data_IF_549792011649
#
_entry.id   IF_549792011649
#
_cell.length_a   1.000
_cell.length_b   1.000
_cell.length_c   1.000
_cell.angle_alpha   90.00
_cell.angle_beta   90.00
_cell.angle_gamma   90.00
#
_symmetry.space_group_name_H-M   'P 1'
#
loop_
_entity.id
_entity.type
_entity.pdbx_description
1 polymer ?
#
# COMPACT_ATOMS: atom_id res chain seq x y z
N UNK A 1 15.91 25.32 31.08
CA UNK A 1 15.67 27.01 29.69
C UNK A 1 16.04 26.91 28.59
N UNK A 2 15.20 26.18 27.42
CA UNK A 2 15.65 25.86 26.28
C UNK A 2 16.16 26.88 25.72
N UNK A 3 17.65 27.27 25.19
CA UNK A 3 18.57 27.94 25.37
C UNK A 3 17.49 28.50 23.67
N UNK A 4 17.44 29.79 23.44
CA UNK A 4 16.96 30.72 22.31
C UNK A 4 17.71 29.95 20.96
N UNK A 5 18.68 30.13 20.84
CA UNK A 5 19.27 29.72 19.59
C UNK A 5 19.05 28.03 19.51
N UNK A 6 18.52 27.23 20.39
CA UNK A 6 18.38 25.39 20.26
C UNK A 6 17.15 25.80 19.19
N UNK A 7 16.01 26.56 20.22
CA UNK A 7 14.94 26.90 19.47
C UNK A 7 14.58 27.15 18.04
N UNK A 8 15.96 28.28 17.47
CA UNK A 8 15.94 29.11 16.12
C UNK A 8 16.29 28.07 15.33
N UNK A 9 17.68 27.16 15.54
CA UNK A 9 18.30 25.84 14.79
C UNK A 9 17.11 24.86 14.69
N UNK A 10 15.92 24.62 15.98
CA UNK A 10 15.50 23.68 15.22
C UNK A 10 14.09 24.02 13.96
N UNK A 11 13.58 25.75 14.32
CA UNK A 11 13.08 26.05 13.42
C UNK A 11 13.12 26.36 12.09
N UNK A 12 14.37 26.73 11.92
CA UNK A 12 15.61 27.00 10.86
C UNK A 12 15.84 25.50 10.14
N UNK A 13 15.59 24.17 11.06
CA UNK A 13 15.37 23.26 10.29
C UNK A 13 14.44 22.57 10.06
N UNK A 14 12.96 23.15 10.31
CA UNK A 14 11.87 22.56 10.44
C UNK A 14 11.35 23.42 8.88
N UNK A 15 11.91 25.05 9.05
CA UNK A 15 11.12 25.33 7.85
C UNK A 15 12.06 25.17 6.73
N UNK A 16 13.77 24.68 6.60
CA UNK A 16 14.21 24.33 5.46
C UNK A 16 13.59 22.92 5.23
N UNK A 17 13.39 21.86 5.73
CA UNK A 17 13.34 20.49 5.49
C UNK A 17 11.00 20.70 5.00
N UNK A 18 10.39 21.71 5.30
CA UNK A 18 9.44 22.10 4.53
C UNK A 18 9.89 22.43 3.03
N UNK A 19 10.56 23.65 3.36
CA UNK A 19 10.34 24.12 1.66
C UNK A 19 11.49 22.97 0.95
N UNK A 20 12.27 22.15 1.49
CA UNK A 20 12.91 21.57 0.49
C UNK A 20 11.67 20.38 0.11
N UNK A 21 10.90 19.59 0.83
CA UNK A 21 9.95 18.40 0.68
C UNK A 21 9.23 19.28 -0.35
N UNK A 22 8.85 20.80 0.17
CA UNK A 22 7.69 21.56 -1.00
C UNK A 22 8.39 21.39 -2.81
N UNK A 23 9.69 21.90 -3.20
CA UNK A 23 10.33 22.37 -3.61
C UNK A 23 10.27 20.78 -4.59
N UNK A 24 10.67 19.68 -3.52
CA UNK A 24 11.20 18.31 -4.35
C UNK A 24 9.30 17.73 -4.99
N UNK A 25 8.87 17.89 -4.34
CA UNK A 25 6.75 17.59 -4.43
C UNK A 25 6.87 18.69 -6.02
N UNK A 26 7.13 19.91 -5.71
CA UNK A 26 6.53 20.90 -7.16
C UNK A 26 7.65 20.19 -8.41
N UNK A 27 8.34 19.69 -8.35
CA UNK A 27 9.82 18.95 -8.99
C UNK A 27 8.85 18.15 -9.57
N UNK A 28 8.74 16.89 -8.99
CA UNK A 28 8.10 15.75 -9.04
C UNK A 28 6.81 16.26 -10.14
N UNK A 29 6.03 17.14 -9.78
CA UNK A 29 4.54 17.44 -10.36
C UNK A 29 4.78 17.89 -11.58
N UNK A 30 6.04 18.68 -12.11
CA UNK A 30 6.42 19.25 -13.13
C UNK A 30 6.92 18.74 -13.99
N UNK A 31 7.65 17.45 -13.83
CA UNK A 31 8.09 16.77 -14.03
C UNK A 31 7.04 15.13 -15.07
N UNK A 32 6.19 15.11 -13.83
CA UNK A 32 4.50 14.73 -14.06
C UNK A 32 3.86 15.28 -15.58
N UNK A 33 3.64 16.47 -15.13
CA UNK A 33 2.88 17.32 -15.91
C UNK A 33 3.32 17.54 -17.95
N UNK A 34 4.55 17.58 -17.88
CA UNK A 34 5.17 18.28 -19.11
C UNK A 34 4.85 16.88 -20.17
N UNK A 35 3.97 15.71 -19.68
CA UNK A 35 3.51 14.53 -20.59
C UNK A 35 2.00 14.52 -20.47
N UNK A 36 1.22 15.25 -20.28
CA UNK A 36 -0.12 15.51 -20.10
C UNK A 36 -0.44 15.90 -21.56
N UNK A 37 -1.18 16.18 -22.52
CA UNK A 37 -1.96 16.63 -23.36
C UNK A 37 -2.52 17.41 -22.92
N UNK A 38 -2.03 18.69 -23.19
CA UNK A 38 -3.00 19.89 -23.43
C UNK A 38 -4.51 20.11 -23.28
N UNK A 39 -5.02 19.13 -24.34
CA UNK A 39 -5.94 18.90 -24.89
C UNK A 39 -7.14 18.74 -23.64
N UNK A 40 -7.50 18.51 -22.53
CA UNK A 40 -8.79 18.06 -21.72
C UNK A 40 -8.81 19.61 -20.92
N UNK A 41 -9.67 19.95 -20.70
CA UNK A 41 -10.58 20.42 -19.88
C UNK A 41 -9.99 20.04 -18.70
N UNK A 42 -9.75 21.38 -17.22
CA UNK A 42 -9.43 20.95 -16.27
C UNK A 42 -10.90 20.10 -15.51
N UNK A 43 -12.05 20.41 -15.71
CA UNK A 43 -13.16 20.58 -15.68
C UNK A 43 -13.40 18.61 -15.92
N UNK A 44 -12.93 17.83 -17.01
CA UNK A 44 -13.42 16.63 -17.55
C UNK A 44 -12.09 16.24 -17.46
N UNK A 45 -10.99 16.27 -16.39
CA UNK A 45 -10.04 15.47 -16.19
C UNK A 45 -10.84 15.19 -14.45
N UNK A 46 -11.21 16.12 -13.86
CA UNK A 46 -11.68 16.42 -12.68
C UNK A 46 -12.91 15.22 -12.67
N UNK A 47 -13.66 15.23 -13.21
CA UNK A 47 -14.67 14.09 -13.60
C UNK A 47 -13.89 13.01 -13.71
N UNK A 48 -13.32 12.26 -14.24
CA UNK A 48 -12.39 11.03 -13.93
C UNK A 48 -12.33 10.40 -12.79
N UNK A 49 -12.29 11.52 -11.96
CA UNK A 49 -11.71 10.63 -10.45
C UNK A 49 -12.79 10.24 -9.48
N UNK A 50 -13.93 10.61 -10.20
CA UNK A 50 -14.77 9.89 -9.35
C UNK A 50 -15.87 8.63 -10.52
N UNK A 51 -15.75 7.59 -9.95
CA UNK A 51 -16.09 5.88 -10.76
C UNK A 51 -17.93 5.78 -9.96
N UNK A 52 -18.95 6.03 -10.15
CA UNK A 52 -20.09 5.32 -9.30
C UNK A 52 -21.08 4.73 -10.09
N UNK A 53 -20.62 3.61 -9.77
CA UNK A 53 -21.28 2.23 -10.14
C UNK A 53 -22.24 1.30 -8.96
N UNK A 54 -22.86 2.19 -8.15
CA UNK A 54 -23.61 1.42 -7.18
C UNK A 54 -25.39 2.21 -7.68
N UNK A 55 -26.04 1.90 -7.63
CA UNK A 55 -27.50 2.51 -7.30
C UNK A 55 -27.49 3.26 -6.97
N UNK A 56 -26.69 3.84 -6.16
CA UNK A 56 -27.10 5.18 -5.13
C UNK A 56 -26.69 5.97 -6.02
N UNK A 57 -27.62 7.46 -5.83
CA UNK A 57 -27.46 8.63 -6.68
C UNK A 57 -26.65 9.54 -5.49
N UNK A 58 -25.44 10.10 -6.16
CA UNK A 58 -24.52 10.81 -5.22
C UNK A 58 -25.09 12.29 -5.15
N UNK A 59 -24.89 13.25 -4.18
CA UNK A 59 -25.13 14.77 -4.47
C UNK A 59 -23.95 15.12 -4.45
N UNK A 60 -23.89 16.57 -5.23
CA UNK A 60 -22.81 17.27 -5.49
C UNK A 60 -22.01 17.62 -4.50
N UNK A 61 -22.66 17.72 -3.23
CA UNK A 61 -21.49 18.20 -2.11
C UNK A 61 -20.38 16.25 -1.90
N UNK A 62 -20.90 15.48 -1.93
CA UNK A 62 -20.64 14.35 -2.08
C UNK A 62 -19.62 13.91 -3.55
N UNK A 63 -19.71 14.35 -4.55
CA UNK A 63 -18.90 14.33 -5.59
C UNK A 63 -18.00 15.04 -5.21
N UNK A 64 -18.02 15.98 -5.15
CA UNK A 64 -16.84 17.50 -4.90
C UNK A 64 -16.20 16.95 -3.43
N UNK A 65 -16.60 16.10 -2.50
CA UNK A 65 -15.88 15.61 -1.48
C UNK A 65 -14.81 14.63 -2.62
N UNK A 66 -15.61 13.73 -2.74
CA UNK A 66 -14.61 12.52 -3.64
C UNK A 66 -13.51 12.81 -4.70
N UNK A 67 -13.77 13.57 -5.03
CA UNK A 67 -13.11 14.52 -6.28
C UNK A 67 -11.83 15.02 -5.33
N UNK A 68 -11.35 15.29 -4.20
CA UNK A 68 -10.43 15.39 -3.06
C UNK A 68 -9.64 14.16 -3.16
N UNK A 69 -10.17 12.64 -3.03
CA UNK A 69 -9.50 11.79 -3.23
C UNK A 69 -9.61 11.10 -1.72
N UNK A 70 -9.23 9.58 -1.64
CA UNK A 70 -9.24 9.03 -0.39
C UNK A 70 -8.15 9.10 0.55
N UNK A 71 -7.09 10.10 0.13
CA UNK A 71 -5.73 10.47 0.55
C UNK A 71 -6.21 11.73 1.40
N UNK A 72 -6.92 12.71 0.97
CA UNK A 72 -7.74 13.69 1.35
C UNK A 72 -7.41 13.91 3.11
N UNK A 73 -6.65 14.72 3.70
CA UNK A 73 -6.98 15.13 5.11
C UNK A 73 -7.68 16.20 5.20
N UNK A 74 -9.04 15.95 5.93
CA UNK A 74 -9.42 17.42 6.26
C UNK A 74 -8.44 18.54 7.63
N UNK A 75 -9.00 19.36 7.57
CA UNK A 75 -8.85 20.38 8.67
C UNK A 75 -9.25 19.64 9.69
N UNK A 76 -8.61 19.21 11.04
CA UNK A 76 -8.68 19.01 12.17
C UNK A 76 -9.46 19.45 12.85
N UNK A 77 -10.65 19.82 14.10
CA UNK A 77 -11.44 20.43 14.86
C UNK A 77 -10.84 20.52 16.35
N UNK A 78 -9.60 19.84 16.24
CA UNK A 78 -8.90 19.68 17.44
C UNK A 78 -7.43 19.01 17.18
N UNK A 79 -6.42 19.99 18.10
CA UNK A 79 -5.12 19.62 17.61
C UNK A 79 -4.85 18.21 18.35
N UNK A 80 -4.18 17.41 17.74
CA UNK A 80 -4.12 15.86 18.13
C UNK A 80 -2.51 15.73 18.61
N UNK A 81 -3.03 16.37 20.02
CA UNK A 81 -1.94 16.25 20.69
C UNK A 81 -1.36 15.12 20.92
N UNK A 82 -2.07 14.43 21.42
CA UNK A 82 -1.64 12.42 21.52
C UNK A 82 -0.71 11.77 20.26
N UNK A 83 -0.77 12.11 18.87
CA UNK A 83 0.05 11.52 17.80
C UNK A 83 1.01 12.85 18.02
N UNK A 84 0.75 14.24 18.12
CA UNK A 84 1.98 14.65 18.22
C UNK A 84 3.33 14.44 19.37
N UNK A 85 2.71 14.20 20.46
CA UNK A 85 3.44 13.69 20.92
C UNK A 85 4.14 12.41 21.37
N UNK A 86 3.10 11.00 21.00
CA UNK A 86 3.46 10.38 20.53
C UNK A 86 5.02 10.55 19.05
N UNK A 87 4.51 11.21 18.17
CA UNK A 87 5.82 11.49 17.45
C UNK A 87 6.95 12.14 17.47
N UNK A 88 6.75 13.43 18.70
CA UNK A 88 7.55 13.49 19.11
C UNK A 88 8.89 12.85 20.08
N UNK A 89 8.22 11.94 21.01
CA UNK A 89 8.91 10.95 21.68
C UNK A 89 9.56 9.86 21.29
N UNK A 90 8.94 9.62 19.59
CA UNK A 90 9.66 8.83 18.97
C UNK A 90 10.94 9.47 17.73
N UNK A 91 10.77 10.64 17.99
CA UNK A 91 12.02 11.21 17.58
C UNK A 91 12.82 11.75 18.43
N UNK A 92 12.95 11.48 19.90
CA UNK A 92 13.71 12.32 20.69
C UNK A 92 14.36 11.38 20.99
N UNK A 93 14.00 10.04 21.26
CA UNK A 93 14.66 8.45 21.75
C UNK A 93 15.66 8.66 21.79
N UNK A 94 16.67 9.19 21.19
CA UNK A 94 18.15 8.70 21.55
C UNK A 94 19.21 10.15 21.29
N UNK A 95 18.53 10.88 22.49
CA UNK A 95 18.93 11.79 22.85
C UNK A 95 19.27 11.72 24.19
N UNK A 96 19.70 12.88 24.88
CA UNK A 96 20.53 13.20 26.15
C UNK A 96 19.19 13.56 27.07
N UNK A 97 19.23 12.98 28.23
CA UNK A 97 17.77 12.93 29.25
C UNK A 97 17.70 14.44 29.28
N UNK A 98 18.59 15.52 29.43
CA UNK A 98 18.53 17.00 29.64
C UNK A 98 18.08 17.35 28.10
N UNK A 99 18.24 17.27 27.56
CA UNK A 99 17.78 17.43 25.64
C UNK A 99 16.17 17.42 25.64
N UNK A 100 16.39 15.67 26.46
CA UNK A 100 14.53 15.27 26.04
C UNK A 100 13.80 16.46 26.92
N UNK A 101 14.08 16.34 28.25
CA UNK A 101 13.47 17.38 28.84
C UNK A 101 13.17 18.91 28.47
N UNK A 102 14.19 19.01 28.06
CA UNK A 102 13.98 20.57 27.60
C UNK A 102 13.19 20.45 26.33
N UNK A 103 12.59 19.94 24.85
CA UNK A 103 11.81 19.43 24.07
C UNK A 103 10.94 19.16 24.67
N UNK A 104 10.17 18.15 25.84
CA UNK A 104 9.12 18.00 26.21
C UNK A 104 8.79 19.37 26.56
N UNK A 105 9.05 20.35 27.33
CA UNK A 105 8.77 21.79 27.87
C UNK A 105 8.50 22.46 27.09
N UNK A 106 9.42 22.98 25.98
CA UNK A 106 9.18 23.98 24.54
C UNK A 106 7.85 22.81 24.48
N UNK A 107 7.15 21.93 23.89
CA UNK A 107 6.29 20.83 23.14
C UNK A 107 5.26 21.24 24.29
N UNK A 108 5.42 21.09 25.58
CA UNK A 108 4.09 21.37 26.23
C UNK A 108 3.73 22.64 26.29
N UNK A 109 4.53 23.90 26.47
CA UNK A 109 4.14 25.25 26.44
C UNK A 109 3.20 25.41 24.79
N UNK A 110 4.02 24.77 23.48
CA UNK A 110 3.26 25.05 22.95
C UNK A 110 2.05 24.70 22.26
N UNK A 111 1.93 23.10 22.68
CA UNK A 111 0.66 22.46 22.36
C UNK A 111 -0.57 23.19 23.34
N UNK A 112 0.14 24.03 24.94
CA UNK A 112 -1.00 24.45 25.76
C UNK A 112 -1.44 25.56 24.95
N UNK A 113 -0.91 26.52 24.15
CA UNK A 113 -1.56 26.88 23.56
C UNK A 113 -1.86 26.84 22.08
N UNK A 114 -1.46 25.79 21.73
CA UNK A 114 -2.20 25.68 19.96
C UNK A 114 -3.81 25.71 20.42
N UNK A 115 -3.90 26.32 18.79
CA UNK A 115 -5.62 26.18 18.68
C UNK A 115 -5.51 25.42 17.22
N UNK A 116 -7.03 25.11 16.82
CA UNK A 116 -7.20 24.68 15.67
C UNK A 116 -7.35 25.27 14.35
N UNK A 117 -6.70 25.38 13.64
CA UNK A 117 -6.73 26.32 12.45
C UNK A 117 -7.74 26.69 12.40
N UNK A 118 -8.08 28.06 11.62
CA UNK A 118 -8.94 29.27 11.49
C UNK A 118 -9.77 28.63 10.34
N UNK A 119 -8.58 29.03 9.13
CA UNK A 119 -8.79 27.83 7.87
C UNK A 119 -9.70 26.68 8.13
N UNK A 120 -10.65 26.38 7.03
CA UNK A 120 -11.40 24.53 7.20
C UNK A 120 -11.10 24.13 5.57
N UNK A 121 -10.52 23.35 5.32
CA UNK A 121 -10.15 22.74 4.01
C UNK A 121 -11.42 22.20 3.28
N UNK A 122 -13.07 22.21 4.36
CA UNK A 122 -13.69 20.94 4.00
C UNK A 122 -15.09 21.77 4.10
N UNK A 123 -16.45 22.38 3.24
CA UNK A 123 -16.97 23.29 3.26
C UNK A 123 -17.95 22.35 4.31
N UNK A 124 -19.13 23.00 4.64
CA UNK A 124 -20.18 22.22 5.76
C UNK A 124 -21.36 21.60 4.65
N UNK A 125 -21.22 21.61 3.56
CA UNK A 125 -21.94 20.45 2.81
C UNK A 125 -20.79 19.04 3.03
N UNK A 126 -19.21 18.94 2.44
CA UNK A 126 -18.87 18.07 2.55
C UNK A 126 -18.09 17.70 3.49
N UNK A 127 -18.87 18.13 4.84
CA UNK A 127 -18.38 17.53 5.96
C UNK A 127 -19.94 16.65 6.35
N UNK A 128 -21.00 17.30 6.14
CA UNK A 128 -21.94 16.39 5.77
C UNK A 128 -21.57 15.60 4.94
N UNK A 129 -21.26 15.41 3.62
CA UNK A 129 -21.25 14.41 2.87
C UNK A 129 -20.47 13.35 3.53
N UNK A 130 -19.23 13.76 4.11
CA UNK A 130 -18.43 12.77 4.97
C UNK A 130 -19.18 11.61 6.21
N UNK A 131 -20.04 12.75 6.61
CA UNK A 131 -20.93 11.80 7.59
C UNK A 131 -21.90 10.51 7.17
N UNK A 132 -22.70 11.39 6.52
CA UNK A 132 -23.51 10.92 5.38
C UNK A 132 -23.32 9.46 4.42
N UNK A 133 -22.03 9.62 4.10
CA UNK A 133 -21.02 8.51 3.32
C UNK A 133 -21.14 7.58 4.39
N UNK A 134 -20.51 7.85 5.64
CA UNK A 134 -19.82 6.87 6.48
C UNK A 134 -21.04 6.51 7.21
N UNK A 135 -21.94 6.90 7.53
CA UNK A 135 -23.27 6.35 7.59
C UNK A 135 -24.16 4.63 7.37
N UNK A 136 -23.05 5.26 5.72
CA UNK A 136 -24.06 4.07 4.84
C UNK A 136 -23.52 2.79 5.38
N UNK A 137 -24.55 1.73 4.87
CA UNK A 137 -23.69 0.25 4.74
C UNK A 137 -24.03 0.00 3.64
N UNK A 138 -24.81 0.37 2.53
CA UNK A 138 -25.37 -0.27 1.08
C UNK A 138 -24.70 -0.25 0.58
N UNK A 139 -22.80 0.84 0.51
CA UNK A 139 -22.40 0.98 -0.71
C UNK A 139 -21.04 0.95 0.19
N UNK A 140 -20.18 0.05 -0.91
CA UNK A 140 -18.81 0.78 -0.74
C UNK A 140 -17.51 1.07 -1.42
N UNK A 141 -16.71 2.30 -0.82
CA UNK A 141 -15.91 3.26 -1.03
C UNK A 141 -14.19 3.22 -1.25
N UNK A 142 -13.95 3.00 -2.39
CA UNK A 142 -12.49 2.32 -2.79
C UNK A 142 -12.25 2.80 -3.82
N UNK A 143 -10.39 2.86 -4.19
CA UNK A 143 -9.43 3.25 -4.80
C UNK A 143 -10.14 2.12 -6.01
N UNK A 144 -9.65 3.07 -7.30
CA UNK A 144 -9.33 1.71 -8.48
C UNK A 144 -8.23 1.74 -8.46
N UNK A 145 -7.97 0.72 -9.47
CA UNK A 145 -6.80 -0.38 -9.50
C UNK A 145 -5.95 0.31 -10.49
N UNK A 146 -6.53 0.93 -11.40
CA UNK A 146 -5.52 2.07 -12.02
C UNK A 146 -6.36 3.63 -12.31
N UNK A 147 -5.37 4.73 -12.02
CA UNK A 147 -5.40 6.10 -12.79
C UNK A 147 -6.11 6.85 -11.22
N UNK A 148 -5.98 6.27 -9.81
CA UNK A 148 -6.21 7.09 -8.68
C UNK A 148 -7.74 7.57 -8.32
N UNK A 149 -8.74 6.83 -9.61
CA UNK A 149 -10.25 7.44 -9.13
C UNK A 149 -10.47 6.53 -7.56
N UNK A 150 -11.48 7.65 -7.41
CA UNK A 150 -12.59 6.95 -6.06
C UNK A 150 -13.76 5.95 -6.78
N UNK A 151 -13.97 4.71 -6.81
CA UNK A 151 -15.08 3.79 -6.77
C UNK A 151 -15.84 3.81 -6.10
N UNK A 152 -17.66 4.21 -6.30
CA UNK A 152 -18.43 3.37 -5.56
C UNK A 152 -19.24 2.27 -5.96
N UNK A 153 -19.52 1.18 -5.29
CA UNK A 153 -20.38 0.19 -5.78
C UNK A 153 -20.85 -0.49 -4.60
N UNK A 154 -22.43 -0.99 -4.89
CA UNK A 154 -22.85 -1.63 -3.76
C UNK A 154 -22.19 -3.12 -2.90
N UNK A 155 -22.20 -2.79 -1.73
CA UNK A 155 -21.74 -3.94 -0.94
C UNK A 155 -22.02 -5.23 -1.17
N UNK A 156 -23.16 -5.25 -1.74
CA UNK A 156 -23.56 -6.84 -1.84
C UNK A 156 -22.92 -7.03 -2.97
N UNK A 157 -23.01 -6.78 -4.13
CA UNK A 157 -22.27 -7.22 -5.26
C UNK A 157 -20.82 -6.97 -6.05
N UNK A 158 -20.14 -6.15 -4.55
CA UNK A 158 -18.72 -6.56 -4.02
C UNK A 158 -18.36 -7.58 -3.53
N UNK A 159 -18.97 -7.73 -2.32
CA UNK A 159 -19.19 -9.06 -1.41
C UNK A 159 -19.30 -10.46 -2.43
N UNK A 160 -20.17 -10.14 -3.08
CA UNK A 160 -20.72 -11.52 -3.65
C UNK A 160 -19.57 -11.83 -4.89
N UNK A 161 -18.59 -10.84 -5.56
CA UNK A 161 -17.93 -10.80 -6.57
C UNK A 161 -16.13 -12.05 -5.81
N UNK A 162 -16.21 -10.99 -4.43
CA UNK A 162 -14.88 -11.37 -3.73
C UNK A 162 -15.22 -12.82 -3.10
N UNK A 163 -16.18 -13.38 -2.84
CA UNK A 163 -16.76 -14.39 -2.41
C UNK A 163 -16.31 -15.45 -3.57
N UNK A 164 -17.23 -15.18 -4.64
CA UNK A 164 -16.63 -15.90 -5.54
C UNK A 164 -15.44 -16.26 -6.01
N UNK A 165 -13.98 -15.54 -5.97
CA UNK A 165 -13.07 -15.26 -5.79
C UNK A 165 -12.24 -16.34 -4.68
N UNK A 166 -13.20 -16.15 -3.86
CA UNK A 166 -12.12 -16.51 -2.61
C UNK A 166 -13.05 -18.63 -2.67
N UNK A 167 -14.09 -18.29 -3.31
CA UNK A 167 -14.69 -19.73 -3.79
C UNK A 167 -13.70 -20.74 -4.34
N UNK A 168 -13.10 -20.30 -5.21
CA UNK A 168 -11.64 -20.81 -5.55
C UNK A 168 -11.27 -21.50 -5.09
N UNK A 169 -11.48 -23.04 -4.44
CA UNK A 169 -10.87 -23.87 -3.91
C UNK A 169 -8.97 -24.71 -4.41
N UNK A 170 -8.77 -24.00 -5.66
CA UNK A 170 -7.87 -24.63 -5.97
C UNK A 170 -6.54 -23.79 -5.23
N UNK A 171 -6.96 -22.23 -4.87
CA UNK A 171 -5.99 -21.07 -4.71
C UNK A 171 -6.42 -21.22 -3.00
N UNK A 172 -7.64 -20.91 -2.85
CA UNK A 172 -7.82 -20.59 -1.65
C UNK A 172 -8.80 -21.69 -0.69
N UNK A 173 -8.64 -21.38 1.12
CA UNK A 173 -9.47 -22.44 1.70
C UNK A 173 -9.65 -22.24 2.90
N UNK A 174 -11.53 -21.91 3.19
CA UNK A 174 -11.68 -21.69 4.47
C UNK A 174 -11.24 -21.82 5.48
N UNK A 175 -10.91 -21.19 6.69
CA UNK A 175 -10.55 -21.82 7.81
C UNK A 175 -11.67 -21.67 8.49
N UNK A 176 -12.27 -22.79 8.66
CA UNK A 176 -13.22 -23.10 9.62
C UNK A 176 -13.87 -22.79 10.83
N UNK A 177 -12.69 -23.18 11.24
CA UNK A 177 -12.83 -23.03 12.72
C UNK A 177 -12.64 -21.37 13.43
N UNK A 178 -13.72 -20.72 13.84
CA UNK A 178 -13.55 -19.55 14.18
C UNK A 178 -12.44 -19.46 15.07
N UNK A 179 -12.32 -20.54 16.14
CA UNK A 179 -11.54 -19.77 17.32
C UNK A 179 -9.67 -20.01 16.54
N UNK A 180 -9.86 -20.60 15.72
CA UNK A 180 -8.64 -20.65 14.92
C UNK A 180 -7.93 -19.35 14.34
N UNK A 181 -8.19 -18.12 14.62
CA UNK A 181 -6.91 -17.42 14.15
C UNK A 181 -5.53 -17.94 14.21
N UNK A 182 -4.77 -18.03 13.41
CA UNK A 182 -3.41 -18.35 13.48
C UNK A 182 -2.35 -17.18 13.45
N UNK A 183 -2.71 -16.11 13.53
CA UNK A 183 -1.68 -15.30 13.88
C UNK A 183 -1.39 -15.25 15.38
N UNK A 184 -1.71 -15.79 16.55
CA UNK A 184 -0.80 -16.13 17.63
C UNK A 184 0.06 -16.89 17.63
N UNK A 185 -0.45 -17.83 16.83
CA UNK A 185 0.46 -19.18 16.38
C UNK A 185 1.40 -18.54 15.46
N UNK A 186 1.54 -18.13 14.17
CA UNK A 186 2.52 -17.58 13.57
C UNK A 186 3.71 -16.71 14.24
N UNK A 187 3.04 -15.40 15.21
CA UNK A 187 4.05 -14.94 15.83
C UNK A 187 4.85 -15.75 17.00
N UNK A 188 4.56 -16.77 17.59
CA UNK A 188 5.43 -18.10 18.23
C UNK A 188 6.26 -18.93 17.60
N UNK A 189 5.77 -19.13 16.39
CA UNK A 189 6.29 -19.67 15.59
C UNK A 189 7.55 -18.89 14.53
N UNK A 190 7.02 -17.51 14.40
CA UNK A 190 8.52 -16.85 13.89
C UNK A 190 9.53 -16.36 14.91
N UNK A 191 9.21 -16.07 16.28
CA UNK A 191 9.90 -15.60 17.08
C UNK A 191 10.60 -16.94 17.89
N UNK A 192 9.93 -18.16 17.86
CA UNK A 192 11.19 -19.32 17.53
C UNK A 192 12.08 -19.21 17.10
N UNK A 193 11.59 -19.57 15.59
CA UNK A 193 13.07 -19.31 14.42
C UNK A 193 13.92 -18.14 15.00
N UNK A 194 13.75 -16.63 15.22
CA UNK A 194 14.38 -15.43 15.32
C UNK A 194 15.19 -15.65 16.80
N UNK A 195 14.56 -16.24 17.90
CA UNK A 195 15.60 -16.65 18.77
C UNK A 195 16.41 -17.80 18.51
N UNK A 196 16.20 -18.54 17.63
CA UNK A 196 17.09 -19.73 16.82
C UNK A 196 18.33 -18.83 16.35
N UNK A 197 17.96 -18.54 15.35
CA UNK A 197 19.06 -17.36 14.67
C UNK A 197 20.03 -16.33 15.51
N UNK A 198 18.67 -16.09 16.53
CA UNK A 198 19.96 -14.69 17.65
C UNK A 198 20.35 -15.66 18.49
N UNK A 199 20.33 -16.68 18.45
CA UNK A 199 21.49 -17.61 19.41
C UNK A 199 22.53 -18.08 18.40
N UNK A 200 22.24 -18.88 17.59
CA UNK A 200 23.65 -18.23 16.02
C UNK A 200 24.44 -17.01 15.45
N UNK A 201 23.99 -16.43 16.22
CA UNK A 201 24.13 -14.91 15.57
C UNK A 201 24.32 -14.58 14.05
N UNK A 202 22.92 -15.16 13.26
CA UNK A 202 22.88 -15.03 11.99
C UNK A 202 22.41 -13.77 12.06
N UNK A 203 21.50 -13.24 12.65
CA UNK A 203 20.86 -12.04 13.18
C UNK A 203 21.43 -11.23 14.48
N UNK A 204 21.39 -10.03 13.81
CA UNK A 204 21.96 -9.20 15.25
C UNK A 204 20.54 -8.67 16.40
N UNK A 205 20.92 -8.40 17.76
CA UNK A 205 19.79 -7.86 18.33
C UNK A 205 18.69 -6.68 17.92
N UNK A 206 19.33 -5.66 16.59
CA UNK A 206 18.47 -4.78 16.21
C UNK A 206 17.85 -5.81 15.25
N UNK A 207 17.94 -6.18 14.42
CA UNK A 207 16.93 -7.25 13.48
C UNK A 207 16.33 -8.13 14.08
N UNK A 208 16.40 -8.70 15.32
CA UNK A 208 15.64 -9.82 15.78
C UNK A 208 14.77 -8.77 16.14
N UNK A 209 14.69 -7.91 16.64
CA UNK A 209 13.80 -6.51 17.26
C UNK A 209 12.73 -5.90 16.14
N UNK A 210 13.44 -5.85 15.14
CA UNK A 210 12.87 -5.49 13.61
C UNK A 210 12.06 -6.08 12.92
N UNK A 211 12.29 -7.62 13.14
CA UNK A 211 11.86 -8.81 12.81
C UNK A 211 10.67 -9.31 13.62
N UNK A 212 11.09 -9.49 14.63
CA UNK A 212 9.27 -9.92 15.62
C UNK A 212 8.68 -8.93 15.23
N UNK A 213 7.54 -10.01 15.74
CA UNK A 213 6.39 -9.77 15.25
C UNK A 213 5.54 -9.61 16.67
N UNK A 214 4.86 -8.63 17.58
CA UNK A 214 4.07 -8.71 18.62
C UNK A 214 2.53 -7.69 18.30
N UNK A 215 1.51 -8.32 18.70
CA UNK A 215 0.13 -7.98 18.56
C UNK A 215 -0.59 -7.63 17.47
N UNK A 216 -0.46 -8.73 16.24
CA UNK A 216 -0.57 -8.40 14.97
C UNK A 216 -1.53 -8.89 14.81
N UNK A 217 -2.58 -8.57 13.91
CA UNK A 217 -3.40 -8.42 13.02
C UNK A 217 -3.08 -9.20 11.58
N UNK A 218 -4.50 -10.84 11.72
CA UNK A 218 -4.25 -11.18 10.07
C UNK A 218 -4.19 -10.03 8.45
N UNK A 219 -3.74 -10.43 8.09
CA UNK A 219 -3.66 -10.05 6.60
C UNK A 219 -4.99 -9.59 6.06
N UNK A 220 -5.64 -8.27 5.65
CA UNK A 220 -7.08 -7.78 5.48
C UNK A 220 -7.08 -8.15 3.64
N UNK A 221 -8.13 -8.86 3.18
CA UNK A 221 -8.57 -8.81 1.75
C UNK A 221 -8.99 -7.84 1.43
N UNK A 222 -9.05 -6.83 0.02
CA UNK A 222 -9.88 -6.45 -0.69
C UNK A 222 -9.88 -6.55 -2.18
N UNK A 223 -10.47 -6.48 -2.91
CA UNK A 223 -11.02 -6.18 -4.33
C UNK A 223 -10.66 -4.70 -4.47
N UNK A 224 -9.81 -4.26 -5.75
CA UNK A 224 -9.94 -3.21 -6.26
C UNK A 224 -9.90 -3.20 -7.66
N UNK A 225 -11.76 -2.05 -8.30
CA UNK A 225 -12.21 -2.19 -9.10
C UNK A 225 -11.15 -2.07 -10.75
N UNK A 226 -11.25 -3.14 -11.35
CA UNK A 226 -10.78 -2.51 -12.87
C UNK A 226 -11.04 -1.79 -13.76
N UNK A 227 -11.63 -0.54 -13.35
CA UNK A 227 -12.24 0.49 -14.23
C UNK A 227 -12.06 0.23 -15.47
N UNK A 228 -11.16 0.17 -15.96
CA UNK A 228 -10.31 0.57 -17.18
C UNK A 228 -10.64 -0.35 -18.18
N UNK A 229 -11.15 -1.29 -17.67
CA UNK A 229 -12.03 -2.77 -18.25
C UNK A 229 -13.26 -3.12 -18.71
N UNK A 230 -14.13 -1.88 -18.17
CA UNK A 230 -15.69 -1.37 -18.58
C UNK A 230 -15.52 -0.35 -19.49
N UNK A 231 -16.52 0.13 -20.13
CA UNK A 231 -17.22 1.13 -20.42
C UNK A 231 -17.83 1.87 -19.95
N UNK A 232 -17.56 3.49 -19.70
CA UNK A 232 -17.85 4.23 -18.39
C UNK A 232 -18.22 5.32 -19.57
N UNK A 233 -19.22 6.22 -18.86
CA UNK A 233 -19.76 7.43 -19.66
C UNK A 233 -20.09 8.54 -18.78
N UNK A 234 -19.61 9.70 -18.98
CA UNK A 234 -19.62 10.79 -18.12
C UNK A 234 -20.85 11.91 -18.12
N UNK A 235 -21.31 11.39 -16.96
CA UNK A 235 -23.13 12.34 -16.31
C UNK A 235 -22.33 13.35 -15.59
N UNK A 236 -22.24 14.41 -16.34
CA UNK A 236 -21.85 15.84 -16.78
C UNK A 236 -20.62 16.17 -15.29
N UNK A 237 -20.80 15.36 -14.24
CA UNK A 237 -19.80 15.64 -13.22
C UNK A 237 -19.27 14.33 -12.63
N UNK A 238 -19.65 13.05 -12.82
CA UNK A 238 -18.82 11.77 -12.44
C UNK A 238 -19.33 10.68 -13.85
N UNK A 239 -18.42 9.49 -13.32
CA UNK A 239 -18.44 8.69 -14.67
C UNK A 239 -19.02 7.31 -13.85
N UNK A 240 -20.29 6.63 -14.81
CA UNK A 240 -21.16 5.85 -14.27
C UNK A 240 -20.81 4.66 -15.20
N UNK A 241 -20.90 3.31 -14.92
CA UNK A 241 -21.39 2.24 -16.17
C UNK A 241 -22.27 2.82 -17.50
N UNK A 242 -22.10 2.95 -18.61
CA UNK A 242 -22.97 2.71 -20.05
C UNK A 242 -24.01 1.91 -19.89
N UNK A 243 -25.06 1.78 -20.22
CA UNK A 243 -26.38 0.69 -20.66
C UNK A 243 -26.01 -0.26 -21.14
N UNK A 244 -24.86 0.06 -22.23
CA UNK A 244 -24.84 -1.38 -23.10
C UNK A 244 -23.43 -2.11 -22.02
N UNK A 245 -23.44 -1.59 -20.94
CA UNK A 245 -22.34 -2.57 -20.39
C UNK A 245 -22.79 -3.60 -19.51
N UNK A 246 -23.12 -4.55 -19.91
CA UNK A 246 -23.08 -5.81 -19.65
C UNK A 246 -22.53 -6.45 -18.12
N UNK A 247 -21.13 -5.70 -17.94
CA UNK A 247 -19.72 -6.54 -17.31
C UNK A 247 -19.55 -5.82 -16.21
N UNK A 248 -20.05 -6.73 -14.95
CA UNK A 248 -19.47 -6.88 -13.53
C UNK A 248 -18.15 -6.30 -13.91
N UNK A 249 -17.93 -5.35 -12.85
CA UNK A 249 -16.25 -4.45 -13.36
C UNK A 249 -15.42 -5.82 -12.57
N UNK A 250 -14.22 -6.87 -13.03
CA UNK A 250 -13.51 -7.29 -12.75
C UNK A 250 -12.71 -6.45 -11.07
N UNK A 251 -12.91 -7.32 -10.36
CA UNK A 251 -11.50 -7.01 -8.81
C UNK A 251 -10.20 -7.52 -9.32
N UNK A 252 -9.38 -6.95 -8.64
CA UNK A 252 -8.38 -7.24 -8.68
C UNK A 252 -7.61 -7.50 -7.26
N UNK A 253 -7.35 -8.93 -6.87
CA UNK A 253 -7.53 -8.96 -5.34
C UNK A 253 -6.23 -8.54 -4.88
N UNK A 254 -5.93 -8.19 -3.65
CA UNK A 254 -5.51 -7.56 -2.90
C UNK A 254 -5.34 -8.27 -1.63
N UNK A 255 -4.43 -8.79 -0.84
CA UNK A 255 -3.89 -9.16 0.35
C UNK A 255 -2.83 -8.20 0.94
N UNK A 256 -3.75 -7.24 1.84
CA UNK A 256 -2.84 -6.06 3.03
C UNK A 256 -2.22 -7.03 4.20
N UNK A 257 -0.86 -6.83 3.87
CA UNK A 257 -0.20 -8.02 4.83
C UNK A 257 0.03 -6.67 6.19
N UNK A 258 -0.41 -5.29 5.92
CA UNK A 258 0.09 -4.63 6.70
C UNK A 258 -0.27 -4.62 8.18
N UNK A 259 0.54 -4.76 9.26
CA UNK A 259 0.58 -5.02 10.67
C UNK A 259 0.00 -6.76 10.65
N UNK A 260 0.38 -7.60 10.21
CA UNK A 260 0.42 -8.82 10.04
C UNK A 260 2.22 -9.70 10.80
N UNK A 261 1.89 -10.55 10.92
CA UNK A 261 2.99 -11.21 11.76
C UNK A 261 4.45 -11.14 10.54
N UNK A 262 3.58 -11.53 9.54
CA UNK A 262 4.94 -11.83 8.00
C UNK A 262 5.33 -10.63 7.08
N UNK A 263 4.50 -9.64 8.09
CA UNK A 263 5.35 -8.00 7.14
C UNK A 263 6.34 -7.81 7.34
N UNK A 264 7.14 -7.94 8.36
CA UNK A 264 8.60 -7.25 8.56
C UNK A 264 9.51 -8.25 7.97
N UNK A 265 9.30 -9.82 8.28
CA UNK A 265 9.75 -10.57 7.84
C UNK A 265 9.76 -10.41 5.94
N UNK A 266 8.70 -10.31 4.87
CA UNK A 266 8.32 -9.93 3.58
C UNK A 266 9.52 -9.07 3.37
N UNK A 267 9.62 -7.49 3.43
CA UNK A 267 10.34 -7.07 3.81
C UNK A 267 11.71 -7.07 4.10
N UNK A 268 11.76 -7.74 4.78
CA UNK A 268 13.53 -8.07 4.92
C UNK A 268 13.97 -9.13 4.06
N UNK A 269 13.25 -9.82 3.55
CA UNK A 269 13.62 -11.30 2.61
C UNK A 269 13.36 -10.46 0.91
N UNK A 270 12.63 -9.51 0.77
CA UNK A 270 12.31 -9.03 -0.52
C UNK A 270 13.71 -8.30 -0.89
N UNK A 271 14.30 -7.40 -0.22
CA UNK A 271 15.13 -6.63 0.18
C UNK A 271 16.67 -7.61 -0.15
N UNK A 272 16.42 -8.79 1.00
CA UNK A 272 17.68 -9.24 0.15
C UNK A 272 17.35 -10.29 -1.21
N UNK A 273 16.55 -10.49 -1.86
CA UNK A 273 15.68 -11.31 -2.84
C UNK A 273 16.66 -10.34 -3.94
N UNK A 274 16.45 -9.27 -3.90
CA UNK A 274 16.49 -7.68 -5.07
C UNK A 274 17.80 -8.07 -5.31
N UNK A 275 18.47 -8.28 -4.70
CA UNK A 275 20.22 -8.71 -5.10
C UNK A 275 20.19 -9.36 -6.82
N UNK A 276 19.23 -10.86 -6.54
CA UNK A 276 19.06 -11.36 -7.72
C UNK A 276 18.22 -10.82 -9.17
N UNK A 277 17.71 -9.86 -9.13
CA UNK A 277 16.54 -9.16 -9.71
C UNK A 277 17.81 -8.46 -10.43
N UNK A 278 18.77 -8.62 -11.26
CA UNK A 278 19.60 -7.79 -11.79
C UNK A 278 18.68 -7.31 -13.31
N UNK A 279 19.02 -6.73 -13.86
CA UNK A 279 18.50 -6.09 -15.31
C UNK A 279 19.22 -6.65 -16.06
N UNK A 280 18.34 -7.45 -16.37
CA UNK A 280 18.95 -8.17 -18.01
C UNK A 280 18.76 -6.90 -19.02
N UNK A 281 19.15 -7.39 -20.06
CA UNK A 281 18.72 -6.85 -21.75
C UNK A 281 17.41 -6.31 -21.69
N UNK A 282 16.80 -8.13 -21.59
CA UNK A 282 15.48 -7.93 -22.17
C UNK A 282 14.53 -7.39 -21.25
N UNK A 283 14.99 -6.61 -20.39
CA UNK A 283 14.48 -5.78 -18.74
C UNK A 283 14.45 -4.35 -18.93
N UNK A 284 13.11 -3.90 -18.96
CA UNK A 284 12.80 -2.55 -19.19
C UNK A 284 12.63 -2.03 -17.86
N UNK A 285 12.78 -0.83 -17.22
CA UNK A 285 13.30 -0.41 -16.00
C UNK A 285 11.52 0.87 -16.08
N UNK A 286 11.14 1.21 -16.95
CA UNK A 286 10.00 2.38 -16.62
C UNK A 286 9.68 2.50 -18.08
N UNK A 287 8.58 2.60 -18.06
CA UNK A 287 7.61 3.07 -19.62
C UNK A 287 8.25 4.09 -20.19
N UNK A 288 9.43 5.18 -19.76
CA UNK A 288 9.61 6.06 -20.81
C UNK A 288 11.17 5.21 -21.52
N UNK A 289 11.44 4.45 -20.67
CA UNK A 289 12.36 3.45 -21.77
C UNK A 289 11.66 2.60 -22.33
N UNK A 290 11.02 1.83 -22.28
CA UNK A 290 9.75 1.13 -23.06
C UNK A 290 9.90 2.16 -24.61
N UNK A 291 8.98 3.78 -24.20
CA UNK A 291 8.79 4.66 -25.25
C UNK A 291 9.45 4.78 -26.27
N UNK A 292 10.97 5.07 -25.52
CA UNK A 292 12.51 5.18 -26.32
C UNK A 292 12.98 4.08 -27.22
N UNK A 293 12.84 3.20 -26.70
CA UNK A 293 12.97 1.55 -27.11
C UNK A 293 12.18 1.70 -28.81
N UNK A 294 10.87 1.77 -28.34
CA UNK A 294 9.74 1.44 -29.13
C UNK A 294 9.74 2.27 -30.18
N UNK A 295 10.28 3.63 -29.64
CA UNK A 295 10.82 4.84 -31.08
C UNK A 295 11.94 4.16 -31.89
N UNK A 296 12.68 3.40 -31.60
CA UNK A 296 14.05 3.25 -32.44
C UNK A 296 14.04 1.63 -33.05
N UNK A 297 13.00 0.80 -32.65
CA UNK A 297 12.43 -0.37 -33.29
C UNK A 297 11.90 -0.13 -34.92
N UNK A 298 12.50 -0.29 -36.44
CA UNK A 298 11.61 0.41 -37.51
C UNK A 298 11.14 -1.27 -37.49
N UNK A 299 9.85 -1.25 -38.25
CA UNK A 299 8.86 -2.67 -38.58
C UNK A 299 8.94 -2.53 -39.78
N UNK A 300 9.37 -4.04 -40.33
CA UNK A 300 9.31 -4.03 -41.90
C UNK A 300 8.31 -4.37 -42.32
N UNK A 301 7.75 -4.49 -43.48
CA UNK A 301 6.26 -4.58 -44.32
C UNK A 301 5.99 -6.36 -44.25
N UNK A 302 6.40 -7.10 -43.52
CA UNK A 302 6.17 -8.29 -43.88
C UNK A 302 5.90 -8.73 -42.17
N UNK A 303 6.52 -7.15 -40.99
CA UNK A 303 6.55 -7.86 -39.42
C UNK A 303 5.68 -7.61 -38.59
N UNK A 304 5.49 -8.18 -38.06
CA UNK A 304 4.12 -7.90 -37.07
C UNK A 304 4.70 -7.93 -35.18
N UNK A 305 4.17 -7.28 -34.51
CA UNK A 305 3.98 -6.91 -33.21
C UNK A 305 3.36 -7.32 -32.70
N UNK A 306 3.52 -8.35 -31.42
CA UNK A 306 2.66 -9.55 -30.50
C UNK A 306 2.76 -9.21 -29.18
N UNK A 307 1.97 -9.18 -28.45
CA UNK A 307 2.27 -8.46 -26.90
C UNK A 307 1.30 -9.73 -26.26
N UNK A 308 1.75 -10.07 -25.33
CA UNK A 308 1.85 -11.41 -24.31
C UNK A 308 1.59 -10.90 -22.89
N UNK A 309 0.26 -11.05 -22.65
CA UNK A 309 0.27 -10.74 -21.16
C UNK A 309 -0.16 -12.34 -20.24
N UNK A 310 0.41 -11.99 -18.75
CA UNK A 310 0.02 -13.48 -18.29
C UNK A 310 -1.02 -13.34 -17.59
N UNK A 311 -1.73 -13.82 -17.40
CA UNK A 311 -3.31 -14.05 -16.71
C UNK A 311 -3.03 -14.29 -15.15
N UNK A 312 -3.10 -14.18 -14.34
CA UNK A 312 -3.00 -14.40 -12.59
C UNK A 312 -2.00 -14.78 -12.32
N UNK A 313 -0.97 -13.74 -12.64
CA UNK A 313 0.61 -14.31 -12.47
C UNK A 313 0.53 -14.62 -11.09
N UNK A 314 0.69 -14.38 -10.31
CA UNK A 314 1.13 -14.40 -8.83
C UNK A 314 0.11 -15.61 -8.20
N UNK A 315 -1.46 -15.73 -8.38
CA UNK A 315 -1.63 -17.42 -7.89
C UNK A 315 -1.41 -18.39 -8.65
N UNK A 316 -0.72 -17.72 -9.98
CA UNK A 316 -0.05 -19.27 -10.79
C UNK A 316 1.35 -19.38 -10.55
N UNK A 317 1.98 -18.69 -9.92
CA UNK A 317 3.34 -19.02 -9.12
C UNK A 317 3.17 -20.71 -9.21
N UNK A 318 4.06 -21.56 -9.29
CA UNK A 318 4.34 -22.90 -8.43
C UNK A 318 5.44 -22.51 -7.76
N UNK A 319 5.15 -22.35 -6.72
CA UNK A 319 5.70 -22.17 -5.30
C UNK A 319 6.86 -23.17 -4.90
N UNK A 320 6.93 -24.66 -5.29
CA UNK A 320 7.96 -25.13 -5.01
C UNK A 320 9.19 -24.93 -6.17
N UNK A 321 8.57 -24.96 -6.73
CA UNK A 321 9.53 -24.50 -8.26
C UNK A 321 10.37 -23.17 -7.89
N UNK A 322 9.72 -21.81 -7.67
CA UNK A 322 9.95 -21.13 -7.42
C UNK A 322 10.92 -20.72 -6.19
N UNK A 323 10.60 -21.66 -5.01
CA UNK A 323 11.44 -22.00 -4.13
C UNK A 323 12.92 -22.76 -4.47
N UNK A 324 12.96 -23.86 -5.43
CA UNK A 324 13.67 -24.23 -6.05
C UNK A 324 15.07 -23.38 -6.73
N UNK A 325 14.25 -22.45 -7.87
CA UNK A 325 15.51 -21.47 -8.25
C UNK A 325 16.08 -20.44 -7.04
N UNK A 326 15.09 -19.73 -6.10
CA UNK A 326 15.68 -19.22 -5.51
C UNK A 326 17.13 -20.03 -4.42
N UNK A 327 16.59 -21.45 -4.16
CA UNK A 327 18.00 -22.07 -3.40
C UNK A 327 18.93 -22.10 -4.52
N UNK A 328 18.99 -22.22 -5.62
CA UNK A 328 19.77 -22.47 -6.55
C UNK A 328 21.00 -21.13 -6.82
N UNK A 329 19.78 -20.29 -7.06
CA UNK A 329 20.34 -18.61 -7.08
C UNK A 329 21.02 -18.30 -5.64
N UNK A 330 20.58 -18.75 -4.66
CA UNK A 330 21.82 -18.26 -3.46
C UNK A 330 23.06 -19.15 -3.55
N UNK A 331 23.13 -20.55 -3.84
CA UNK A 331 24.24 -21.30 -4.07
C UNK A 331 25.09 -20.25 -5.17
N UNK A 332 24.48 -20.51 -6.73
CA UNK A 332 25.62 -19.96 -7.00
C UNK A 332 25.90 -18.06 -7.29
N UNK A 333 25.32 -17.44 -6.60
CA UNK A 333 25.99 -16.03 -6.35
C UNK A 333 26.53 -14.89 -4.32
N UNK A 334 27.09 -14.51 -4.31
CA UNK A 334 27.83 -14.45 -2.90
C UNK A 334 26.68 -12.85 -2.91
N UNK A 335 26.18 -12.61 -4.04
CA UNK A 335 26.13 -10.83 -3.99
C UNK A 335 25.05 -10.14 -2.58
N UNK A 336 24.34 -11.61 -1.82
CA UNK A 336 23.16 -11.65 -1.07
C UNK A 336 23.94 -11.78 -0.19
N UNK A 337 25.21 -12.37 0.69
CA UNK A 337 26.18 -12.61 1.62
C UNK A 337 26.49 -11.56 2.04
N UNK A 338 26.49 -10.38 1.80
CA UNK A 338 27.32 -8.86 2.01
C UNK A 338 26.14 -8.25 2.85
N UNK A 339 24.58 -8.51 2.72
CA UNK A 339 23.36 -7.38 3.27
C UNK A 339 23.02 -8.53 4.39
N UNK A 340 23.51 -9.82 4.78
CA UNK A 340 22.80 -11.11 5.96
C UNK A 340 23.79 -11.75 6.19
N UNK A 341 23.78 -12.33 7.50
CA UNK A 341 24.15 -13.28 8.29
C UNK A 341 24.01 -14.93 8.02
N UNK A 342 22.53 -14.38 7.62
CA UNK A 342 22.04 -15.83 7.30
C UNK A 342 22.92 -16.58 6.75
N UNK A 343 22.35 -18.32 6.77
CA UNK A 343 22.93 -19.11 5.38
C UNK A 343 21.83 -19.29 4.66
N UNK A 344 22.34 -19.86 3.39
CA UNK A 344 21.27 -20.50 2.53
C UNK A 344 20.15 -21.20 2.81
N UNK A 345 20.03 -22.43 3.73
CA UNK A 345 19.24 -22.82 4.13
C UNK A 345 17.89 -22.41 5.53
N UNK A 346 18.52 -21.34 5.82
CA UNK A 346 17.74 -20.54 6.58
C UNK A 346 17.07 -19.41 6.29
N UNK A 347 17.48 -18.47 4.84
CA UNK A 347 16.86 -17.93 3.87
C UNK A 347 15.71 -18.69 3.45
N UNK A 348 16.20 -20.22 2.96
CA UNK A 348 15.12 -20.84 2.23
C UNK A 348 13.61 -21.32 3.73
N UNK A 349 14.53 -21.63 4.81
CA UNK A 349 13.04 -21.79 5.61
C UNK A 349 12.98 -20.79 6.10
N UNK A 350 13.10 -19.59 6.21
CA UNK A 350 12.15 -18.20 6.22
C UNK A 350 11.44 -17.89 5.47
N UNK A 351 11.80 -18.29 3.64
CA UNK A 351 10.65 -17.90 2.50
C UNK A 351 9.74 -18.94 2.35
N UNK A 352 10.08 -20.72 3.09
CA UNK A 352 9.22 -21.44 3.30
C UNK A 352 7.63 -21.04 4.53
N UNK A 353 8.24 -20.26 5.65
CA UNK A 353 7.59 -19.71 6.52
C UNK A 353 6.91 -18.88 5.91
N UNK A 354 6.98 -17.94 5.49
CA UNK A 354 6.84 -16.72 4.80
C UNK A 354 5.01 -17.39 3.71
N UNK A 355 5.68 -17.90 3.13
CA UNK A 355 4.43 -18.61 1.89
C UNK A 355 3.53 -19.55 2.53
N UNK A 356 4.03 -20.07 3.17
CA UNK A 356 3.22 -21.16 3.67
C UNK A 356 2.39 -20.47 4.94
N UNK A 357 2.67 -19.39 5.19
CA UNK A 357 1.78 -18.56 6.65
C UNK A 357 1.05 -16.83 5.72
N UNK A 358 0.60 -17.60 4.33
CA UNK A 358 -0.43 -16.75 3.36
C UNK A 358 -1.95 -16.65 4.05
N UNK A 359 -2.48 -16.21 5.54
CA UNK A 359 -3.64 -16.05 5.44
C UNK A 359 -3.86 -14.58 5.55
N UNK A 360 -5.46 -14.31 5.50
CA UNK A 360 -6.10 -13.35 5.70
C UNK A 360 -7.58 -13.27 6.23
N UNK A 361 -8.19 -12.29 6.48
CA UNK A 361 -9.36 -12.23 7.00
C UNK A 361 -10.37 -11.38 5.98
N UNK A 362 -11.42 -11.57 5.03
CA UNK A 362 -12.19 -11.04 4.66
C UNK A 362 -13.69 -11.45 4.95
N UNK A 363 -14.43 -9.89 5.53
CA UNK A 363 -15.90 -10.09 5.91
C UNK A 363 -15.83 -11.26 7.22
N UNK A 364 -15.08 -10.75 8.14
CA UNK A 364 -15.30 -11.38 9.57
C UNK A 364 -14.36 -12.90 9.53
N UNK A 365 -14.27 -13.59 8.48
CA UNK A 365 -13.76 -14.87 8.12
C UNK A 365 -12.37 -15.19 7.89
N UNK A 366 -11.74 -16.04 7.99
CA UNK A 366 -10.13 -16.19 7.66
C UNK A 366 -10.23 -16.97 6.69
N UNK A 367 -9.21 -17.09 5.42
CA UNK A 367 -8.88 -17.91 4.55
C UNK A 367 -7.41 -18.01 4.29
N UNK A 368 -6.98 -19.23 3.80
CA UNK A 368 -5.51 -19.24 3.55
C UNK A 368 -5.31 -19.42 2.10
N UNK A 369 -4.46 -19.27 1.75
CA UNK A 369 -4.19 -18.84 0.47
C UNK A 369 -3.01 -19.98 0.22
N UNK A 370 -3.69 -20.94 -0.44
CA UNK A 370 -2.83 -22.32 -0.20
C UNK A 370 -1.93 -22.74 -1.64
N UNK A 371 -2.45 -21.61 -2.39
CA UNK A 371 -1.68 -21.88 -4.03
C UNK A 371 -0.59 -20.30 -4.62
N UNK A 372 -0.12 -20.09 -5.52
CA UNK A 372 0.85 -18.98 -5.73
C UNK A 372 1.22 -18.22 -4.35
N UNK A 373 1.63 -16.92 -4.44
CA UNK A 373 1.89 -15.96 -3.59
C UNK A 373 0.80 -14.86 -3.62
N UNK A 374 0.81 -14.45 -2.64
CA UNK A 374 -0.30 -13.15 -2.14
C UNK A 374 0.24 -12.03 -2.79
N UNK A 375 -1.10 -11.11 -3.56
CA UNK A 375 -0.99 -9.77 -3.83
C UNK A 375 -0.70 -8.58 -3.17
N UNK A 376 0.25 -8.29 -2.98
CA UNK A 376 -0.07 -6.88 -1.74
C UNK A 376 1.03 -7.09 -0.51
N UNK A 377 1.61 -8.33 -0.57
CA UNK A 377 2.74 -8.64 0.61
C UNK A 377 3.92 -8.35 -0.36
N UNK A 378 4.55 -7.20 0.59
CA UNK A 378 6.21 -6.83 -0.11
C UNK A 378 6.83 -8.09 -0.09
#
# INVERSE_FOLDING_TARGET
MVDQDSLSKLDQAISSRCGHLRSTIIERHEKKSRWRSTSDSEHSIMNKWVVNVSQRNLSNNEIDLLRKGLNFVGTPRRVPKKEILASVEQGIKDLTEEAKNDIRAGVFSILKHAKPLSTQNLTRGERKAVKDLKSEDTIIITKADKGNAVVIMDKAKYTEQVNEMLGDQTVYTRITDKRRNPTKRTETDLENILKELRRSKNITDREYWQLRAFDSSPATFYGLPKVHKVSLICNQDHYTLSESSVDVIPLRPINSNIGSPTYSLSKYLAKLLKTFCAKNEFSISNGKEFADFAKSQTLGTDETIVSFDVVSLFTSIPVPFALHIVQKKLKETDSWKSHTALKEEQVVKLLKFLLNNCYFKFNETHYHQKSGCAMGSP
#
